data_IF_471564016708
#
_entry.id   IF_471564016708
#
_cell.length_a   1.000
_cell.length_b   1.000
_cell.length_c   1.000
_cell.angle_alpha   90.00
_cell.angle_beta   90.00
_cell.angle_gamma   90.00
#
_symmetry.space_group_name_H-M   'P 1'
#
loop_
_entity.id
_entity.type
_entity.pdbx_description
1 polymer ?
#
# COMPACT_ATOMS: atom_id res chain seq x y z
N UNK A 1 -2.67 -20.05 15.33
CA UNK A 1 -2.47 -19.32 16.62
C UNK A 1 -1.99 -17.92 16.24
N UNK A 2 -3.17 -16.96 16.99
CA UNK A 2 -2.50 -15.79 16.80
C UNK A 2 -1.62 -15.40 17.97
N UNK A 3 -0.55 -15.33 17.12
CA UNK A 3 0.43 -14.08 18.56
C UNK A 3 0.60 -13.23 17.89
N UNK A 4 0.11 -11.73 18.54
CA UNK A 4 0.18 -10.53 18.14
C UNK A 4 1.42 -10.10 19.03
N UNK A 5 2.36 -9.30 18.28
CA UNK A 5 3.12 -8.38 19.13
C UNK A 5 2.56 -6.94 19.48
N UNK A 6 3.42 -6.48 20.56
CA UNK A 6 2.51 -4.60 20.83
C UNK A 6 2.73 -4.07 19.59
N UNK A 7 1.75 -3.06 19.61
CA UNK A 7 2.02 -1.88 18.27
C UNK A 7 3.72 -1.51 18.96
N UNK A 8 3.63 -1.20 16.91
CA UNK A 8 5.52 -0.45 16.85
C UNK A 8 6.44 -1.53 16.75
N UNK A 9 6.35 -3.01 16.71
CA UNK A 9 7.02 -4.29 16.69
C UNK A 9 7.53 -4.60 15.62
N UNK A 10 8.80 -4.15 14.83
CA UNK A 10 9.28 -4.88 13.55
C UNK A 10 8.99 -6.18 13.38
N UNK A 11 8.08 -6.01 12.39
CA UNK A 11 7.69 -8.05 11.82
C UNK A 11 8.64 -8.25 10.68
N UNK A 12 8.84 -7.87 9.74
CA UNK A 12 9.54 -7.77 8.26
C UNK A 12 10.01 -6.25 7.88
N UNK A 13 10.90 -6.85 6.66
CA UNK A 13 11.48 -5.71 6.12
C UNK A 13 11.26 -6.01 4.56
N UNK A 14 10.60 -5.24 3.84
CA UNK A 14 11.34 -5.57 2.25
C UNK A 14 12.33 -4.47 1.96
N UNK A 15 13.28 -5.38 1.36
CA UNK A 15 14.45 -5.04 0.97
C UNK A 15 14.25 -5.03 -0.94
N UNK A 16 13.88 -3.87 -1.73
CA UNK A 16 14.11 -3.45 -2.83
C UNK A 16 14.97 -3.74 -3.27
N UNK A 17 15.46 -4.06 -4.06
CA UNK A 17 17.17 -3.88 -4.88
C UNK A 17 16.93 -3.48 -6.49
N UNK A 18 17.40 -2.59 -6.68
CA UNK A 18 17.48 -2.58 -8.15
C UNK A 18 18.78 -2.96 -9.09
N UNK A 19 18.40 -2.74 -10.16
CA UNK A 19 19.29 -3.33 -11.33
C UNK A 19 20.91 -2.52 -11.17
N UNK A 20 20.81 -1.67 -10.77
CA UNK A 20 21.97 -0.95 -10.23
C UNK A 20 22.62 -1.05 -9.65
N UNK A 21 22.19 -2.02 -8.32
CA UNK A 21 22.86 -2.59 -7.18
C UNK A 21 22.22 -2.10 -6.27
N UNK A 22 22.00 -0.64 -6.39
CA UNK A 22 21.16 0.18 -4.66
C UNK A 22 20.08 -0.62 -3.99
N UNK A 23 19.87 -0.42 -3.19
CA UNK A 23 18.53 -0.65 -2.58
C UNK A 23 17.67 0.35 -1.38
N UNK A 24 16.74 -0.05 -1.18
CA UNK A 24 15.85 0.44 -0.07
C UNK A 24 14.92 -0.22 0.82
N UNK A 25 15.31 -0.51 1.95
CA UNK A 25 14.00 -1.22 2.99
C UNK A 25 13.05 -0.80 3.27
N UNK A 26 12.49 -1.18 3.39
CA UNK A 26 10.71 -0.50 3.76
C UNK A 26 10.70 -1.40 5.20
N UNK A 27 9.87 -0.71 6.69
CA UNK A 27 9.41 -1.51 7.41
C UNK A 27 8.05 -2.23 7.19
N UNK A 28 8.01 -3.10 8.10
CA UNK A 28 6.82 -3.65 8.10
C UNK A 28 6.63 -3.75 9.51
N UNK A 29 5.62 -2.82 9.96
CA UNK A 29 5.51 -2.87 11.91
C UNK A 29 4.10 -2.90 12.15
N UNK A 30 3.67 -3.98 13.31
CA UNK A 30 2.80 -4.62 13.68
C UNK A 30 1.98 -3.50 14.33
N UNK A 31 0.84 -3.23 13.79
CA UNK A 31 0.01 -2.05 14.34
C UNK A 31 0.09 -1.26 13.52
N UNK A 32 0.64 -0.84 12.74
CA UNK A 32 0.85 0.15 11.68
C UNK A 32 0.89 -0.12 10.37
N UNK A 33 1.36 -0.95 9.78
CA UNK A 33 1.45 -1.35 8.57
C UNK A 33 0.14 -3.01 8.41
N UNK A 34 0.28 -3.53 9.62
CA UNK A 34 -0.62 -4.56 9.23
C UNK A 34 -1.11 -4.76 11.03
N UNK A 35 -2.14 -5.82 10.88
CA UNK A 35 -2.38 -6.39 12.13
C UNK A 35 -2.78 -8.32 12.02
N UNK A 36 -3.17 -8.82 13.19
CA UNK A 36 -3.88 -10.10 13.21
C UNK A 36 -4.87 -10.12 11.75
N UNK A 37 -4.49 -11.00 10.88
CA UNK A 37 -5.32 -11.56 10.29
C UNK A 37 -6.58 -11.79 10.28
N UNK A 38 -6.98 -12.65 11.66
CA UNK A 38 -8.02 -12.84 12.36
C UNK A 38 -8.99 -12.06 12.93
N UNK A 39 -10.11 -11.67 12.15
CA UNK A 39 -11.14 -11.00 12.30
C UNK A 39 -12.53 -10.74 12.96
N UNK A 40 -11.46 -11.14 14.86
CA UNK A 40 -12.90 -10.87 15.43
C UNK A 40 -13.24 -9.75 16.19
N UNK A 41 -14.07 -9.58 16.41
CA UNK A 41 -14.27 -8.54 17.26
C UNK A 41 -13.63 -7.52 17.78
N UNK A 42 -12.56 -8.20 18.63
CA UNK A 42 -11.18 -7.12 19.60
C UNK A 42 -10.22 -7.00 18.10
N UNK A 43 -9.95 -7.44 17.07
CA UNK A 43 -9.19 -6.97 15.82
C UNK A 43 -10.05 -5.89 15.19
N UNK A 44 -10.79 -6.25 14.57
CA UNK A 44 -11.89 -5.73 13.92
C UNK A 44 -12.23 -4.08 13.98
N UNK A 45 -11.85 -3.45 15.04
CA UNK A 45 -11.70 -2.72 15.62
C UNK A 45 -10.74 -1.57 15.47
N UNK A 46 -9.34 -2.20 15.42
CA UNK A 46 -8.38 -1.62 16.05
C UNK A 46 -7.85 -0.76 14.34
N UNK A 47 -7.36 0.09 14.74
CA UNK A 47 -6.74 1.14 13.93
C UNK A 47 -5.65 0.36 13.21
N UNK A 48 -5.39 0.93 11.80
CA UNK A 48 -3.90 0.26 10.98
C UNK A 48 -3.47 1.82 10.22
N UNK A 49 -2.53 2.46 11.08
CA UNK A 49 -2.78 4.00 10.09
C UNK A 49 -2.15 3.85 8.75
N UNK A 50 -1.12 2.95 8.36
CA UNK A 50 -0.56 3.02 6.92
C UNK A 50 -0.95 1.43 6.11
N UNK A 51 -2.33 0.86 6.73
CA UNK A 51 -2.64 -0.21 5.29
C UNK A 51 -4.38 -0.40 5.88
N UNK A 52 -5.25 -0.35 4.68
CA UNK A 52 -6.32 -0.47 4.69
C UNK A 52 -6.71 -2.21 4.92
N UNK A 53 -7.90 -2.52 5.67
CA UNK A 53 -8.36 -3.71 5.02
C UNK A 53 -9.13 -3.61 4.03
N UNK A 54 -8.81 -4.69 2.59
CA UNK A 54 -9.50 -4.17 1.52
C UNK A 54 -10.19 -5.69 1.16
N UNK A 55 -9.72 -6.96 1.83
CA UNK A 55 -11.20 -8.03 2.17
C UNK A 55 -11.03 -8.38 3.30
N UNK A 56 -12.98 -8.74 3.56
CA UNK A 56 -12.99 -9.91 4.42
C UNK A 56 -13.76 -10.81 3.71
N UNK A 57 -13.48 -11.78 4.67
CA UNK A 57 -14.24 -13.54 4.55
C UNK A 57 -14.08 -14.41 5.61
N UNK A 58 -14.75 -15.91 5.22
CA UNK A 58 -14.62 -16.38 5.88
C UNK A 58 -14.67 -17.62 5.78
N UNK A 59 -13.40 -18.35 6.51
CA UNK A 59 -13.11 -20.14 6.28
C UNK A 59 -14.01 -20.98 7.21
N UNK A 60 -13.99 -22.21 6.44
CA UNK A 60 -14.63 -22.92 7.37
C UNK A 60 -15.80 -22.73 8.22
N UNK A 61 -16.05 -23.40 9.26
CA UNK A 61 -16.94 -23.11 10.53
C UNK A 61 -16.92 -21.32 10.83
N UNK A 62 -17.32 -20.75 10.35
CA UNK A 62 -18.06 -19.49 10.68
C UNK A 62 -15.93 -18.65 10.95
N UNK A 63 -15.10 -18.96 10.63
CA UNK A 63 -14.09 -18.37 10.64
C UNK A 63 -13.17 -17.09 10.52
N UNK A 64 -13.99 -15.72 10.96
CA UNK A 64 -13.80 -14.79 10.07
C UNK A 64 -12.02 -14.25 9.39
N UNK A 65 -12.00 -13.92 8.25
CA UNK A 65 -10.63 -13.22 8.08
C UNK A 65 -10.17 -12.18 7.57
N UNK A 66 -9.51 -11.04 7.32
CA UNK A 66 -8.64 -9.76 6.77
C UNK A 66 -7.93 -10.08 6.07
N UNK A 67 -8.06 -9.24 5.04
CA UNK A 67 -6.69 -8.62 4.19
C UNK A 67 -6.51 -7.25 4.24
N UNK A 68 -5.33 -6.95 4.29
CA UNK A 68 -4.57 -5.83 4.23
C UNK A 68 -4.27 -5.44 2.95
N UNK A 69 -3.99 -4.12 2.99
CA UNK A 69 -3.08 -4.02 1.23
C UNK A 69 -2.65 -2.16 2.51
N UNK A 70 -1.47 -2.61 2.03
CA UNK A 70 -0.62 -1.02 2.17
C UNK A 70 -0.15 -0.50 1.06
N UNK A 71 -0.17 0.76 0.61
CA UNK A 71 0.29 1.95 -0.39
C UNK A 71 1.46 2.07 0.01
N UNK A 72 2.79 1.97 -1.01
CA UNK A 72 4.51 2.68 0.03
C UNK A 72 4.40 3.62 -1.65
N UNK A 73 4.65 4.64 -1.75
CA UNK A 73 5.30 5.36 -2.52
C UNK A 73 6.93 4.76 -3.06
N UNK A 74 7.03 4.37 -4.31
CA UNK A 74 8.86 3.61 -4.58
C UNK A 74 9.54 5.36 -4.34
N UNK A 75 10.59 5.23 -3.83
CA UNK A 75 11.42 5.96 -3.54
C UNK A 75 12.17 6.56 -4.71
N UNK A 76 12.57 5.02 -5.78
CA UNK A 76 13.24 5.66 -7.23
C UNK A 76 12.30 4.79 -8.58
N UNK A 77 11.28 5.36 -8.49
CA UNK A 77 10.54 4.98 -9.27
C UNK A 77 11.06 5.09 -11.03
N UNK A 78 12.23 5.25 -11.20
CA UNK A 78 12.69 5.70 -12.73
C UNK A 78 13.61 4.71 -12.43
N UNK A 79 14.33 3.81 -11.35
CA UNK A 79 14.72 2.30 -11.64
C UNK A 79 14.10 1.33 -11.33
N UNK A 80 14.63 0.40 -12.72
CA UNK A 80 14.30 -0.80 -12.05
C UNK A 80 14.49 -2.02 -11.32
N UNK A 81 13.46 -2.27 -10.81
CA UNK A 81 13.13 -3.32 -9.84
C UNK A 81 13.71 -4.77 -10.07
N UNK A 82 14.93 -5.06 -9.09
CA UNK A 82 15.38 -6.20 -9.62
C UNK A 82 14.98 -7.62 -8.99
N UNK A 83 15.20 -7.52 -7.78
CA UNK A 83 14.22 -8.41 -6.83
C UNK A 83 13.58 -7.67 -5.56
N UNK A 84 12.59 -7.89 -4.93
CA UNK A 84 12.33 -8.15 -3.44
C UNK A 84 12.15 -8.86 -2.85
N UNK A 85 13.59 -8.90 -1.53
CA UNK A 85 13.09 -9.77 -0.63
C UNK A 85 12.14 -9.54 0.54
N UNK A 86 11.86 -10.38 1.46
CA UNK A 86 10.85 -10.32 2.24
C UNK A 86 11.92 -10.90 3.85
N UNK A 87 12.12 -9.77 4.71
CA UNK A 87 13.26 -10.88 5.76
C UNK A 87 12.73 -10.32 7.05
N UNK A 88 12.19 -11.36 7.72
CA UNK A 88 11.35 -11.50 9.25
C UNK A 88 12.44 -10.55 10.10
N UNK A 89 11.78 -9.94 11.23
CA UNK A 89 12.24 -9.67 12.15
C UNK A 89 12.61 -10.06 13.91
N UNK A 90 12.28 -11.54 13.57
CA UNK A 90 12.38 -12.46 14.97
C UNK A 90 11.06 -11.96 15.33
N UNK A 91 10.19 -11.64 15.29
CA UNK A 91 8.56 -11.22 15.71
C UNK A 91 7.92 -12.55 15.88
N UNK A 92 7.41 -12.41 17.51
CA UNK A 92 5.98 -13.50 17.21
C UNK A 92 4.94 -13.45 15.83
N UNK A 93 4.84 -12.15 15.54
CA UNK A 93 3.81 -12.08 14.58
C UNK A 93 4.61 -13.02 13.12
N UNK A 94 3.58 -13.82 12.02
CA UNK A 94 4.23 -13.90 11.32
C UNK A 94 3.42 -12.74 9.79
N UNK A 95 4.58 -12.92 8.86
CA UNK A 95 4.38 -12.13 7.85
C UNK A 95 3.88 -13.24 6.47
N UNK A 96 3.16 -12.74 5.87
CA UNK A 96 2.88 -13.27 4.26
C UNK A 96 2.21 -12.21 3.52
N UNK A 97 2.91 -12.64 2.15
CA UNK A 97 2.77 -11.52 1.02
C UNK A 97 1.75 -12.23 -0.23
N UNK A 98 0.24 -12.11 -0.05
CA UNK A 98 -0.76 -12.29 -1.04
C UNK A 98 -0.63 -12.05 -1.99
N UNK A 99 -0.17 -10.90 -2.48
CA UNK A 99 0.24 -10.11 -3.92
C UNK A 99 0.64 -8.58 -3.56
N UNK A 100 1.76 -8.52 -4.67
CA UNK A 100 2.19 -7.07 -4.90
C UNK A 100 1.54 -6.45 -6.62
N UNK A 101 1.37 -5.28 -6.62
CA UNK A 101 1.54 -4.71 -7.76
C UNK A 101 1.67 -3.65 -8.30
N UNK A 102 2.36 -3.01 -8.90
CA UNK A 102 2.91 -1.06 -9.27
C UNK A 102 2.01 -0.40 -10.09
N UNK A 103 1.51 0.84 -9.87
CA UNK A 103 1.12 1.24 -11.03
C UNK A 103 1.94 2.47 -11.63
N UNK A 104 1.99 2.18 -12.99
CA UNK A 104 2.42 3.25 -13.86
C UNK A 104 2.39 4.82 -13.12
N UNK A 105 3.95 5.26 -13.29
CA UNK A 105 3.66 7.02 -12.83
C UNK A 105 2.87 7.23 -14.26
N UNK A 106 1.44 8.25 -14.17
CA UNK A 106 0.56 8.68 -14.74
C UNK A 106 1.72 9.75 -15.58
N UNK A 107 1.71 9.86 -16.72
CA UNK A 107 2.35 11.36 -17.45
C UNK A 107 1.18 12.21 -17.29
N UNK A 108 1.45 12.96 -16.47
CA UNK A 108 0.70 14.38 -16.33
C UNK A 108 0.46 14.64 -17.51
N UNK A 109 -0.26 14.55 -18.63
CA UNK A 109 -0.74 15.14 -19.55
C UNK A 109 -2.05 15.31 -20.17
N UNK A 110 -2.45 15.85 -19.09
CA UNK A 110 -4.62 15.82 -19.44
C UNK A 110 -4.82 17.33 -18.55
N UNK A 111 -4.10 18.20 -18.01
CA UNK A 111 -4.35 19.27 -17.72
C UNK A 111 -4.49 20.59 -18.10
N UNK A 112 -4.45 20.34 -19.42
CA UNK A 112 -4.95 21.41 -20.32
C UNK A 112 -5.34 21.47 -21.22
N UNK A 113 -6.74 21.37 -21.24
CA UNK A 113 -7.95 21.60 -22.32
C UNK A 113 -7.84 22.73 -22.19
N UNK A 114 -7.34 23.30 -22.90
CA UNK A 114 -8.37 25.01 -23.45
C UNK A 114 -9.17 25.81 -23.47
N UNK A 115 -8.80 26.76 -22.55
CA UNK A 115 -9.25 28.32 -22.39
C UNK A 115 -8.78 28.73 -23.85
N UNK A 116 -10.04 28.17 -24.52
CA UNK A 116 -10.41 29.01 -26.21
C UNK A 116 -10.78 30.08 -25.73
N UNK A 117 -10.25 31.39 -26.08
CA UNK A 117 -10.72 32.88 -26.09
C UNK A 117 -12.05 32.84 -26.39
N UNK A 118 -13.32 33.40 -25.84
CA UNK A 118 -14.21 33.46 -25.96
C UNK A 118 -14.56 34.61 -27.18
N UNK A 119 -15.13 34.62 -28.21
CA UNK A 119 -15.21 35.60 -29.43
C UNK A 119 -15.86 36.78 -29.05
N UNK A 120 -15.80 37.41 -28.76
CA UNK A 120 -17.04 38.81 -28.28
C UNK A 120 -17.58 39.05 -29.51
N UNK A 121 -18.56 38.74 -29.96
CA UNK A 121 -19.37 39.29 -31.08
C UNK A 121 -19.81 40.28 -30.90
N UNK A 122 -19.49 41.32 -30.94
CA UNK A 122 -20.49 42.74 -30.52
C UNK A 122 -20.25 43.40 -31.78
N UNK A 123 -21.05 43.35 -33.02
CA UNK A 123 -21.55 44.41 -33.96
C UNK A 123 -22.13 45.77 -34.06
N UNK A 124 -21.91 46.72 -34.36
CA UNK A 124 -22.31 47.93 -34.24
C UNK A 124 -23.72 47.52 -35.03
N UNK A 125 -24.99 48.52 -34.15
CA UNK A 125 -26.12 48.85 -34.56
C UNK A 125 -26.00 50.06 -35.92
N UNK A 126 -26.20 49.60 -36.75
CA UNK A 126 -26.52 51.09 -37.69
C UNK A 126 -28.16 50.74 -37.89
#
# INVERSE_FOLDING_TARGET
TTWTDPDGTPVANYIIHYDDGTNVTIPVIYGVHLRDWYQEEANRNLKTPEAEIVYRGWAGNNFPFGLYQQVWKNPHPEKKIKTIDIVGQNSFSNFFLVGMSGEAQSSGEDDQKESSPEKNNNSPKD
#
